data_IF_570998993718
#
_entry.id   IF_570998993718
#
_cell.length_a   1.000
_cell.length_b   1.000
_cell.length_c   1.000
_cell.angle_alpha   90.00
_cell.angle_beta   90.00
_cell.angle_gamma   90.00
#
_symmetry.space_group_name_H-M   'P 1'
#
loop_
_entity.id
_entity.type
_entity.pdbx_description
1 polymer ?
#
# COMPACT_ATOMS: atom_id res chain seq x y z
N UNK A 1 -69.93 -8.99 -41.43
CA UNK A 1 -70.56 -10.90 -40.90
C UNK A 1 -69.40 -11.31 -40.68
N UNK A 2 -69.24 -11.95 -39.24
CA UNK A 2 -68.59 -12.73 -37.63
C UNK A 2 -67.15 -12.04 -37.76
N UNK A 3 -66.62 -11.81 -36.80
CA UNK A 3 -65.74 -11.73 -35.43
C UNK A 3 -65.04 -13.31 -35.50
N UNK A 4 -63.72 -13.14 -35.16
CA UNK A 4 -63.18 -14.44 -34.56
C UNK A 4 -61.44 -13.61 -34.69
N UNK A 5 -60.47 -13.58 -33.71
CA UNK A 5 -60.49 -14.07 -32.39
C UNK A 5 -59.50 -13.01 -31.74
N UNK A 6 -59.72 -12.44 -30.97
CA UNK A 6 -59.18 -11.74 -29.93
C UNK A 6 -58.26 -12.18 -29.19
N UNK A 7 -56.38 -11.92 -29.03
CA UNK A 7 -55.52 -12.62 -28.23
C UNK A 7 -55.30 -11.62 -27.66
N UNK A 8 -55.34 -11.65 -26.24
CA UNK A 8 -55.16 -10.27 -25.43
C UNK A 8 -53.93 -10.93 -24.86
N UNK A 9 -52.60 -10.73 -24.69
CA UNK A 9 -51.69 -10.52 -24.24
C UNK A 9 -51.06 -9.72 -22.70
N UNK A 10 -51.59 -10.26 -21.42
CA UNK A 10 -51.35 -10.21 -20.24
C UNK A 10 -49.98 -10.03 -20.03
N UNK A 11 -49.35 -8.67 -20.15
CA UNK A 11 -47.97 -8.63 -19.70
C UNK A 11 -48.29 -8.72 -18.22
N UNK A 12 -47.69 -9.76 -17.74
CA UNK A 12 -47.67 -9.36 -15.93
C UNK A 12 -46.57 -8.91 -15.73
N UNK A 13 -46.76 -7.61 -15.05
CA UNK A 13 -45.62 -6.59 -14.53
C UNK A 13 -45.34 -7.41 -12.86
N UNK A 14 -44.36 -8.35 -13.02
CA UNK A 14 -43.77 -8.90 -11.60
C UNK A 14 -43.13 -7.64 -11.08
N UNK A 15 -43.68 -6.76 -10.26
CA UNK A 15 -42.76 -5.66 -9.30
C UNK A 15 -42.04 -7.12 -8.08
N UNK A 16 -40.89 -7.52 -8.15
CA UNK A 16 -40.01 -7.56 -6.86
C UNK A 16 -39.44 -6.13 -6.24
N UNK A 17 -41.04 -6.30 -5.09
CA UNK A 17 -40.55 -6.49 -3.79
C UNK A 17 -39.28 -5.12 -3.30
N UNK A 18 -39.86 -4.29 -2.75
CA UNK A 18 -38.82 -3.49 -1.38
C UNK A 18 -38.48 -4.55 -0.68
N UNK A 19 -37.22 -4.29 -0.67
CA UNK A 19 -36.33 -4.16 0.80
C UNK A 19 -36.57 -3.03 1.56
N UNK A 20 -37.59 -2.94 2.54
CA UNK A 20 -36.89 -1.85 3.82
C UNK A 20 -36.46 -2.33 4.68
N UNK A 21 -35.49 -2.67 5.00
CA UNK A 21 -34.56 -3.14 6.16
C UNK A 21 -33.65 -1.90 6.70
N UNK A 22 -34.39 -1.34 7.62
CA UNK A 22 -34.00 -0.44 8.62
C UNK A 22 -33.05 -0.72 9.57
N UNK A 23 -31.49 -1.28 8.82
CA UNK A 23 -30.47 -1.47 9.93
C UNK A 23 -29.43 -0.42 9.69
N UNK A 24 -29.01 0.40 10.48
CA UNK A 24 -28.48 1.61 10.66
C UNK A 24 -27.13 1.11 10.37
N UNK A 25 -26.61 0.10 10.10
CA UNK A 25 -24.92 0.10 10.10
C UNK A 25 -24.71 -0.54 8.83
N UNK A 26 -24.12 0.59 7.52
CA UNK A 26 -23.91 0.09 6.12
C UNK A 26 -22.98 -0.60 6.46
N UNK A 27 -22.70 -2.42 6.62
CA UNK A 27 -21.26 -3.36 6.26
C UNK A 27 -21.94 -3.52 4.50
N UNK A 28 -21.18 -2.58 3.89
CA UNK A 28 -21.26 -2.90 3.07
C UNK A 28 -20.52 -4.29 2.05
N UNK A 29 -20.31 -4.86 1.32
CA UNK A 29 -19.34 -6.11 0.84
C UNK A 29 -18.08 -5.50 0.81
N UNK A 30 -17.04 -6.12 1.10
CA UNK A 30 -15.56 -5.10 1.20
C UNK A 30 -15.23 -5.65 -0.55
N UNK A 31 -15.75 -7.16 -1.72
CA UNK A 31 -15.44 -6.72 -2.58
C UNK A 31 -16.48 -6.14 -3.48
N UNK A 32 -17.75 -5.63 -3.07
CA UNK A 32 -18.02 -4.41 -3.93
C UNK A 32 -17.62 -3.72 -3.83
N UNK A 33 -16.89 -3.44 -2.39
CA UNK A 33 -16.64 -1.91 -2.30
C UNK A 33 -15.26 -1.48 -2.62
N UNK A 34 -14.40 -2.37 -3.13
CA UNK A 34 -13.22 -2.40 -3.92
C UNK A 34 -13.71 -1.83 -5.43
N UNK A 35 -14.81 -2.34 -6.07
CA UNK A 35 -15.38 -2.16 -6.74
C UNK A 35 -15.73 -0.78 -7.51
N UNK A 36 -16.32 -0.21 -6.44
CA UNK A 36 -17.30 1.16 -6.15
C UNK A 36 -15.94 2.16 -6.16
N UNK A 37 -15.13 1.79 -5.16
CA UNK A 37 -13.66 2.67 -5.36
C UNK A 37 -13.05 2.85 -6.63
N UNK A 38 -12.84 2.06 -7.27
CA UNK A 38 -12.24 1.76 -8.39
C UNK A 38 -12.44 2.66 -9.61
N UNK A 39 -14.38 2.38 -9.54
CA UNK A 39 -14.75 3.50 -10.21
C UNK A 39 -15.35 4.88 -9.89
N UNK A 40 -14.96 5.20 -8.74
CA UNK A 40 -14.66 6.61 -8.17
C UNK A 40 -13.37 7.23 -8.30
N UNK A 41 -12.15 6.14 -8.63
CA UNK A 41 -11.03 6.34 -8.85
C UNK A 41 -10.72 6.91 -10.19
N UNK A 42 -11.26 5.83 -11.03
CA UNK A 42 -11.00 6.21 -12.65
C UNK A 42 -12.23 7.35 -13.35
N UNK A 43 -13.03 8.01 -11.95
CA UNK A 43 -14.09 9.12 -12.53
C UNK A 43 -12.90 9.74 -12.41
N UNK A 44 -12.51 10.44 -11.21
CA UNK A 44 -11.82 11.18 -10.71
C UNK A 44 -10.60 11.29 -11.46
N UNK A 45 -9.52 10.25 -12.34
CA UNK A 45 -9.03 10.51 -13.41
C UNK A 45 -9.61 10.73 -14.62
N UNK A 46 -10.61 10.35 -14.75
CA UNK A 46 -11.40 10.90 -15.95
C UNK A 46 -11.72 12.77 -16.05
N UNK A 47 -11.60 12.89 -14.84
CA UNK A 47 -12.12 14.45 -14.49
C UNK A 47 -11.21 15.44 -14.07
N UNK A 48 -9.96 15.03 -14.09
CA UNK A 48 -9.09 16.01 -13.43
C UNK A 48 -7.59 15.72 -13.82
N UNK A 49 -7.19 16.84 -14.21
CA UNK A 49 -5.65 16.66 -14.51
C UNK A 49 -4.34 17.14 -13.51
N UNK A 50 -3.12 17.09 -13.70
CA UNK A 50 -2.35 17.53 -12.89
C UNK A 50 -1.93 19.02 -13.67
N UNK A 51 -1.63 20.09 -12.55
CA UNK A 51 -0.90 21.26 -13.06
C UNK A 51 0.14 21.22 -12.93
N UNK A 52 0.83 21.37 -14.14
CA UNK A 52 2.55 21.41 -13.59
C UNK A 52 2.94 22.68 -13.74
N UNK A 53 2.30 23.66 -13.10
CA UNK A 53 3.18 24.87 -13.09
C UNK A 53 3.01 25.05 -11.24
N UNK A 54 2.09 24.51 -10.48
CA UNK A 54 1.81 24.53 -9.46
C UNK A 54 1.76 23.18 -8.46
N UNK A 55 1.90 21.73 -9.25
CA UNK A 55 1.92 21.11 -9.11
C UNK A 55 0.45 20.32 -8.42
N UNK A 56 -0.70 21.07 -8.54
CA UNK A 56 -1.44 20.39 -8.19
C UNK A 56 -2.57 19.42 -8.74
N UNK A 57 -3.49 18.90 -8.51
CA UNK A 57 -5.19 18.25 -9.02
C UNK A 57 -5.67 18.94 -9.30
N UNK A 58 -6.25 19.42 -10.48
CA UNK A 58 -7.24 20.38 -10.79
C UNK A 58 -8.50 19.06 -11.97
N UNK A 59 -9.65 20.17 -11.69
CA UNK A 59 -10.47 19.68 -12.42
C UNK A 59 -10.43 20.58 -14.16
N UNK A 60 -10.65 19.25 -14.99
CA UNK A 60 -10.51 19.52 -16.22
C UNK A 60 -11.67 20.64 -16.54
N UNK A 61 -10.94 21.68 -17.44
CA UNK A 61 -12.24 22.88 -18.16
C UNK A 61 -12.14 23.40 -19.54
N UNK A 62 -11.25 23.53 -20.09
CA UNK A 62 -10.94 23.99 -21.11
C UNK A 62 -9.80 23.37 -21.83
N UNK A 63 -9.94 21.86 -22.40
CA UNK A 63 -8.87 21.15 -23.02
C UNK A 63 -7.72 20.73 -22.64
N UNK A 64 -7.57 20.56 -21.17
CA UNK A 64 -6.33 19.77 -20.37
C UNK A 64 -6.77 18.62 -20.67
N UNK A 65 -5.50 17.81 -20.69
CA UNK A 65 -5.09 16.04 -20.48
C UNK A 65 -6.10 15.88 -19.40
N UNK A 66 -6.95 14.85 -19.18
CA UNK A 66 -7.21 14.56 -17.55
C UNK A 66 -5.93 13.09 -17.72
N UNK A 67 -5.57 12.78 -16.10
CA UNK A 67 -4.94 12.24 -15.47
C UNK A 67 -4.72 10.77 -15.98
N UNK A 68 -6.11 10.08 -16.49
CA UNK A 68 -5.88 8.71 -16.93
C UNK A 68 -5.36 8.83 -18.22
N UNK A 69 -5.10 9.60 -18.90
CA UNK A 69 -4.67 9.54 -20.19
C UNK A 69 -2.94 10.00 -19.96
N UNK A 70 -2.36 10.86 -19.23
CA UNK A 70 -1.03 10.77 -18.40
C UNK A 70 -0.05 9.24 -18.70
N UNK A 71 0.50 9.49 -19.49
CA UNK A 71 1.63 8.47 -20.07
C UNK A 71 2.74 7.91 -18.96
N UNK A 72 2.25 9.09 -17.46
CA UNK A 72 2.99 8.56 -16.25
C UNK A 72 1.87 7.69 -15.03
N UNK A 73 0.51 7.64 -15.49
CA UNK A 73 -0.21 6.89 -14.50
C UNK A 73 0.50 5.57 -14.95
N UNK A 74 0.45 4.72 -13.90
CA UNK A 74 0.46 4.11 -13.81
C UNK A 74 -0.53 2.69 -12.53
N UNK A 75 -0.77 1.59 -12.73
CA UNK A 75 -1.65 0.91 -12.24
C UNK A 75 -1.14 -0.17 -11.45
N UNK A 76 -0.60 -1.06 -10.22
CA UNK A 76 -0.51 -1.95 -9.46
C UNK A 76 -1.95 -2.45 -8.51
N UNK A 77 -1.99 -3.72 -9.70
CA UNK A 77 -3.12 -4.92 -8.58
C UNK A 77 -2.59 -5.86 -7.61
N UNK A 78 -3.49 -6.09 -6.30
CA UNK A 78 -3.13 -6.04 -5.38
C UNK A 78 -4.69 -7.16 -4.92
N UNK A 79 -4.15 -8.18 -4.77
CA UNK A 79 -5.03 -9.64 -3.85
C UNK A 79 -5.00 -9.17 -2.76
N UNK A 80 -5.36 -9.23 -1.65
CA UNK A 80 -5.55 -9.21 0.27
C UNK A 80 -6.50 -9.84 0.34
N UNK A 81 -6.76 -10.81 1.33
CA UNK A 81 -7.98 -11.54 1.99
C UNK A 81 -8.87 -11.99 0.94
N UNK A 82 -8.51 -12.37 -0.01
CA UNK A 82 -9.03 -12.91 -1.70
C UNK A 82 -10.01 -11.97 -1.94
N UNK A 83 -9.88 -10.12 -2.00
CA UNK A 83 -10.55 -9.12 -2.35
C UNK A 83 -9.22 -8.43 -3.37
N UNK A 84 -9.45 -8.20 -4.65
CA UNK A 84 -8.53 -7.70 -5.54
C UNK A 84 -9.22 -5.92 -5.81
N UNK A 85 -7.78 -5.32 -5.34
CA UNK A 85 -7.66 -3.91 -5.20
C UNK A 85 -7.01 -3.59 -6.54
N UNK A 86 -7.01 -2.06 -6.83
CA UNK A 86 -6.24 -1.73 -7.77
C UNK A 86 -5.78 -0.33 -7.07
N UNK A 87 -4.47 -0.05 -6.95
CA UNK A 87 -3.64 1.01 -6.80
C UNK A 87 -3.01 2.24 -7.68
N UNK A 88 -3.81 2.92 -7.80
CA UNK A 88 -3.59 4.00 -9.49
C UNK A 88 -2.16 4.80 -8.55
N UNK A 89 -1.19 4.90 -9.49
CA UNK A 89 -0.12 6.07 -9.05
C UNK A 89 0.15 6.78 -10.37
N UNK A 90 0.67 7.99 -10.19
CA UNK A 90 1.58 9.09 -11.17
C UNK A 90 2.80 9.06 -10.69
N UNK A 91 3.26 8.98 -11.02
CA UNK A 91 5.35 8.83 -11.02
C UNK A 91 6.08 9.83 -11.97
N UNK A 92 5.47 11.27 -10.88
CA UNK A 92 6.38 12.35 -11.65
C UNK A 92 7.73 12.67 -11.80
N UNK A 93 8.34 11.84 -10.94
CA UNK A 93 9.51 11.34 -10.56
C UNK A 93 10.26 10.47 -10.41
N UNK A 94 10.89 9.35 -10.91
CA UNK A 94 11.34 7.78 -10.09
C UNK A 94 12.18 8.02 -8.74
N UNK A 95 12.91 8.61 -8.76
CA UNK A 95 14.01 9.11 -7.62
C UNK A 95 14.98 8.21 -8.49
N UNK A 96 16.19 8.25 -7.57
CA UNK A 96 17.64 7.81 -8.18
C UNK A 96 18.16 7.05 -6.97
N UNK A 97 18.18 6.33 -6.00
CA UNK A 97 18.56 5.70 -5.31
C UNK A 97 18.44 4.31 -5.41
N UNK A 98 17.72 3.75 -4.21
CA UNK A 98 16.76 2.04 -3.86
C UNK A 98 15.25 2.37 -3.72
N UNK A 99 14.58 1.49 -3.81
CA UNK A 99 13.26 1.45 -4.00
C UNK A 99 12.99 0.48 -2.35
N UNK A 100 12.27 1.24 -1.61
CA UNK A 100 11.93 0.34 -0.20
C UNK A 100 11.73 -0.55 -0.53
N UNK A 101 11.27 -2.31 0.40
CA UNK A 101 10.75 -2.96 0.89
C UNK A 101 9.40 -2.48 1.42
N UNK A 102 8.68 -3.54 1.31
CA UNK A 102 7.21 -2.76 2.36
C UNK A 102 7.64 -3.24 4.54
N UNK A 103 8.83 -3.96 4.46
CA UNK A 103 9.26 -3.43 5.87
C UNK A 103 10.10 -2.56 5.90
N UNK A 104 10.87 -1.82 4.75
CA UNK A 104 11.31 -0.57 5.02
C UNK A 104 11.03 0.76 5.87
N UNK A 105 11.66 1.30 6.17
CA UNK A 105 11.46 3.03 6.47
C UNK A 105 11.68 3.87 5.36
N UNK A 106 11.19 4.99 5.36
CA UNK A 106 11.00 6.00 4.49
C UNK A 106 10.85 7.09 5.04
N UNK A 107 11.70 7.79 4.71
CA UNK A 107 11.92 9.63 4.80
C UNK A 107 11.14 10.48 3.61
N UNK A 108 10.21 10.96 4.18
CA UNK A 108 9.01 11.96 3.32
C UNK A 108 8.47 12.82 3.77
N UNK A 109 7.88 13.65 2.94
CA UNK A 109 6.57 14.39 3.05
C UNK A 109 5.66 14.42 2.26
N UNK A 110 4.34 14.35 2.56
CA UNK A 110 3.14 14.49 1.89
C UNK A 110 2.00 15.21 2.21
N UNK A 111 1.01 15.38 1.21
CA UNK A 111 -0.21 15.89 1.56
C UNK A 111 -1.61 14.56 1.38
N UNK A 112 -2.04 14.36 2.17
CA UNK A 112 -3.29 13.34 2.70
C UNK A 112 -4.54 14.29 2.14
N UNK A 113 -5.40 13.76 0.63
CA UNK A 113 -6.88 14.30 0.38
C UNK A 113 -8.01 13.61 0.20
N UNK A 114 -9.16 13.67 0.13
CA UNK A 114 -10.20 12.45 -0.31
C UNK A 114 -10.42 13.34 -1.81
N UNK A 115 -11.23 12.45 -2.86
CA UNK A 115 -11.44 12.80 -3.78
C UNK A 115 -11.91 14.05 -4.00
N UNK A 116 -12.67 14.75 -3.00
CA UNK A 116 -13.26 16.12 -2.81
C UNK A 116 -12.01 17.33 -2.87
N UNK A 117 -11.09 16.90 -2.56
CA UNK A 117 -10.00 18.15 -2.78
C UNK A 117 -9.87 18.35 -1.30
N UNK A 118 -10.52 17.57 -0.16
CA UNK A 118 -10.90 18.14 0.67
C UNK A 118 -9.60 17.36 1.79
N UNK A 119 -8.13 18.33 2.34
CA UNK A 119 -6.96 17.87 2.89
C UNK A 119 -7.39 16.81 4.31
N UNK A 120 -6.73 15.84 4.59
CA UNK A 120 -7.16 15.58 6.00
C UNK A 120 -6.06 15.47 6.86
N UNK A 121 -4.70 15.57 5.90
CA UNK A 121 -3.35 15.52 6.85
C UNK A 121 -2.18 15.65 5.76
N UNK A 122 -1.12 16.37 6.62
CA UNK A 122 -0.36 17.09 5.32
C UNK A 122 1.01 17.10 6.42
N UNK A 123 2.49 16.99 5.68
CA UNK A 123 3.07 17.15 6.39
C UNK A 123 4.80 17.89 5.21
N UNK A 124 4.95 18.77 5.98
CA UNK A 124 5.77 19.40 4.28
C UNK A 124 7.06 19.47 5.19
N UNK A 125 7.47 19.38 6.74
CA UNK A 125 9.06 18.85 7.14
C UNK A 125 8.94 17.32 6.82
N UNK A 126 10.73 17.12 6.53
CA UNK A 126 10.71 15.79 6.72
C UNK A 126 10.91 14.34 7.98
N UNK A 127 9.88 13.47 7.84
CA UNK A 127 9.74 12.47 8.70
C UNK A 127 10.12 11.15 8.25
N UNK A 128 10.28 10.22 9.47
CA UNK A 128 10.66 9.21 9.13
C UNK A 128 9.45 8.03 9.60
N UNK A 129 8.99 7.31 8.55
CA UNK A 129 7.63 5.91 8.62
C UNK A 129 8.45 5.01 8.00
N UNK A 130 8.63 3.75 9.19
CA UNK A 130 8.24 2.18 9.16
C UNK A 130 6.99 1.97 8.28
N UNK A 131 7.21 1.29 7.05
CA UNK A 131 5.81 1.35 6.32
C UNK A 131 5.29 -0.27 6.73
N UNK A 132 5.83 -0.87 7.77
CA UNK A 132 5.14 -1.97 8.52
C UNK A 132 3.97 -1.47 9.31
N UNK A 133 3.97 -0.37 9.39
CA UNK A 133 3.04 0.94 10.60
C UNK A 133 1.95 1.35 9.84
N UNK A 134 2.28 1.36 9.08
CA UNK A 134 1.43 2.36 7.81
C UNK A 134 0.17 1.40 7.42
N UNK A 135 -0.73 2.51 6.42
CA UNK A 135 -1.98 1.91 5.80
C UNK A 135 -1.08 0.96 5.05
N UNK A 136 -1.78 -0.50 4.10
CA UNK A 136 -1.58 -1.17 3.41
C UNK A 136 -1.28 0.35 2.16
N UNK A 137 -2.24 0.57 1.32
CA UNK A 137 -1.57 1.88 0.33
C UNK A 137 -0.36 2.56 0.51
N UNK A 138 0.01 2.74 1.83
CA UNK A 138 1.35 3.43 1.64
C UNK A 138 3.00 2.00 1.48
N UNK A 139 2.11 0.99 2.39
CA UNK A 139 3.14 -0.56 1.71
C UNK A 139 3.45 -0.73 0.60
N UNK A 140 2.48 -0.66 -0.33
CA UNK A 140 2.53 -0.93 -1.66
C UNK A 140 2.99 0.72 -2.73
N UNK A 141 2.45 1.24 -2.45
CA UNK A 141 2.89 2.87 -3.29
C UNK A 141 4.14 2.88 -3.31
N UNK A 142 4.43 3.41 -1.92
CA UNK A 142 5.86 3.52 -2.23
C UNK A 142 7.26 2.71 -2.55
N UNK A 143 6.61 1.52 -2.67
CA UNK A 143 7.90 0.65 -3.67
C UNK A 143 7.54 1.04 -4.94
N UNK A 144 7.09 1.67 -5.23
CA UNK A 144 7.02 2.25 -7.21
C UNK A 144 7.88 3.70 -7.32
N UNK A 145 8.36 3.68 -6.27
CA UNK A 145 9.32 5.05 -6.08
C UNK A 145 10.65 4.76 -5.65
N UNK A 146 11.48 5.55 -5.79
CA UNK A 146 13.03 5.38 -5.32
C UNK A 146 13.44 6.96 -4.36
N UNK A 147 14.34 6.53 -3.42
CA UNK A 147 14.84 7.62 -2.69
C UNK A 147 15.84 8.37 -3.47
N UNK A 148 15.86 9.11 -2.93
CA UNK A 148 17.06 10.70 -3.54
C UNK A 148 18.35 10.27 -3.08
N UNK A 149 19.65 11.21 -3.66
CA UNK A 149 20.70 10.69 -2.83
C UNK A 149 20.72 12.00 -1.86
N UNK A 150 21.42 11.78 -0.96
CA UNK A 150 21.97 12.31 0.17
C UNK A 150 22.96 13.35 0.02
N UNK A 151 23.40 14.76 -0.14
CA UNK A 151 24.01 15.23 -0.35
C UNK A 151 24.57 16.20 0.84
N UNK A 152 26.11 15.78 1.09
CA UNK A 152 26.67 16.52 2.63
C UNK A 152 27.16 17.82 1.79
N UNK A 153 27.70 18.65 2.33
CA UNK A 153 28.11 20.02 1.94
C UNK A 153 29.68 20.10 2.79
N UNK A 154 30.71 21.14 2.22
CA UNK A 154 31.65 20.86 3.34
C UNK A 154 31.64 21.79 5.00
N UNK A 155 30.07 22.05 4.81
CA UNK A 155 30.10 23.12 6.24
C UNK A 155 29.15 22.00 7.38
N UNK A 156 29.01 20.62 6.83
CA UNK A 156 28.24 19.81 7.49
C UNK A 156 26.90 19.79 7.22
N UNK A 157 26.34 20.48 6.64
CA UNK A 157 25.42 20.74 6.21
C UNK A 157 24.62 19.39 5.12
N UNK A 158 23.33 19.07 4.97
CA UNK A 158 22.91 18.21 4.45
C UNK A 158 21.45 18.20 3.77
N UNK A 159 21.34 18.16 2.49
CA UNK A 159 20.20 17.64 2.26
C UNK A 159 19.82 16.25 0.78
N UNK A 160 18.98 16.40 -0.02
CA UNK A 160 18.24 15.55 -0.51
C UNK A 160 17.84 15.94 -2.15
N UNK A 161 18.59 15.06 -2.98
CA UNK A 161 18.98 15.59 -4.43
C UNK A 161 17.87 14.58 -4.98
N UNK A 162 17.43 15.06 -6.10
CA UNK A 162 16.33 14.13 -6.70
C UNK A 162 15.08 13.05 -6.45
N UNK A 163 14.77 13.34 -5.37
CA UNK A 163 13.93 12.32 -4.68
C UNK A 163 12.62 11.69 -5.24
N UNK A 164 12.06 10.76 -5.01
CA UNK A 164 10.91 10.03 -5.79
C UNK A 164 9.86 10.95 -5.53
N UNK A 165 9.28 11.28 -6.35
CA UNK A 165 7.76 12.47 -6.26
C UNK A 165 6.31 11.69 -7.33
N UNK A 166 5.59 11.63 -6.66
CA UNK A 166 4.54 11.29 -6.94
C UNK A 166 2.99 11.33 -6.05
N UNK A 167 1.93 10.74 -7.07
CA UNK A 167 0.48 11.06 -6.54
C UNK A 167 0.23 9.19 -6.23
N UNK A 168 -0.09 8.63 -5.15
CA UNK A 168 -0.90 7.61 -4.92
C UNK A 168 -2.93 8.26 -4.86
N UNK A 169 -3.26 6.93 -5.66
CA UNK A 169 -4.79 6.81 -5.39
C UNK A 169 -4.99 5.24 -5.13
N UNK A 170 -5.60 5.95 -3.74
CA UNK A 170 -5.62 4.31 -2.63
C UNK A 170 -6.93 4.41 -2.47
N UNK A 171 -7.64 3.01 -2.83
CA UNK A 171 -8.97 2.37 -2.52
C UNK A 171 -9.09 2.49 -1.09
N UNK A 172 -10.00 2.57 -0.55
CA UNK A 172 -10.61 2.88 1.41
C UNK A 172 -10.34 1.25 1.52
N UNK A 173 -10.32 0.08 0.88
CA UNK A 173 -9.78 -1.38 1.90
C UNK A 173 -8.40 -1.13 2.12
N UNK A 174 -7.41 -0.26 0.96
CA UNK A 174 -6.18 -0.06 1.09
C UNK A 174 -5.76 0.98 2.18
N UNK A 175 -6.66 1.91 2.26
CA UNK A 175 -6.39 2.86 3.05
C UNK A 175 -7.42 2.40 5.03
N UNK A 176 -7.70 3.35 5.04
CA UNK A 176 -9.32 3.81 6.42
C UNK A 176 -10.26 2.38 6.23
N UNK A 177 -10.54 1.83 5.16
CA UNK A 177 -11.87 0.71 5.26
C UNK A 177 -12.87 1.27 5.26
N UNK A 178 -13.99 0.55 5.60
CA UNK A 178 -15.32 1.01 6.42
C UNK A 178 -15.77 1.81 7.20
N UNK A 179 -14.62 1.39 8.16
CA UNK A 179 -15.07 2.98 9.30
C UNK A 179 -14.20 3.86 9.29
N UNK A 180 -13.15 4.18 8.07
CA UNK A 180 -12.64 5.39 8.18
C UNK A 180 -11.55 5.76 9.62
N UNK A 181 -11.39 7.04 9.56
CA UNK A 181 -10.27 7.63 10.61
C UNK A 181 -10.24 9.06 10.73
N UNK A 182 -10.80 9.57 12.14
CA UNK A 182 -10.54 11.05 12.32
C UNK A 182 -11.22 11.76 11.43
N UNK A 183 -11.10 12.42 10.29
CA UNK A 183 -11.76 13.75 9.49
C UNK A 183 -11.61 12.65 7.95
N UNK A 184 -11.48 11.17 7.76
CA UNK A 184 -11.52 10.34 6.66
C UNK A 184 -13.24 9.86 7.27
N UNK A 185 -14.30 9.67 6.37
CA UNK A 185 -14.86 9.16 6.41
C UNK A 185 -14.47 7.70 5.99
N UNK A 186 -15.85 6.63 6.57
CA UNK A 186 -15.39 5.33 5.61
C UNK A 186 -15.89 4.59 4.60
N UNK A 187 -15.28 4.08 3.81
CA UNK A 187 -15.37 3.54 2.64
C UNK A 187 -15.22 5.37 1.39
N UNK A 188 -13.55 5.76 1.97
CA UNK A 188 -13.23 6.87 1.25
C UNK A 188 -11.56 6.43 0.26
N UNK A 189 -11.82 6.45 -1.15
CA UNK A 189 -10.65 6.63 -1.36
C UNK A 189 -9.99 7.70 -1.35
N UNK A 190 -8.35 7.25 -1.39
CA UNK A 190 -7.62 8.44 -0.54
C UNK A 190 -6.57 9.18 -2.18
N UNK A 191 -6.37 10.03 -1.92
CA UNK A 191 -5.35 10.61 -2.97
C UNK A 191 -3.94 11.12 -1.77
N UNK A 192 -2.51 10.81 -1.63
CA UNK A 192 -1.48 11.30 -1.39
C UNK A 192 -0.73 11.61 -2.38
N UNK A 193 -0.27 13.22 -2.19
CA UNK A 193 0.88 13.89 -2.92
C UNK A 193 2.28 12.98 -1.68
N UNK A 194 3.13 12.38 -2.90
CA UNK A 194 4.00 11.94 -1.75
C UNK A 194 5.21 12.85 -2.64
N UNK A 195 6.31 12.80 -1.39
CA UNK A 195 8.25 12.87 -1.91
C UNK A 195 8.55 12.02 -1.27
N UNK A 196 9.36 10.85 -1.70
CA UNK A 196 10.68 10.28 -1.10
C UNK A 196 11.89 11.02 -0.90
N UNK A 197 12.26 11.06 -0.07
CA UNK A 197 14.27 11.54 0.26
C UNK A 197 14.47 11.14 0.41
N UNK A 198 14.08 9.32 1.39
CA UNK A 198 15.65 9.03 1.56
C UNK A 198 14.94 7.24 1.64
N UNK A 199 15.29 6.49 1.81
CA UNK A 199 14.88 4.89 2.52
C UNK A 199 15.88 4.45 3.47
N UNK A 200 15.64 3.59 4.47
CA UNK A 200 16.33 2.85 4.84
C UNK A 200 15.76 1.66 5.10
N UNK A 201 16.86 0.55 4.85
CA UNK A 201 16.40 -1.08 5.07
C UNK A 201 16.37 -1.09 6.51
N UNK A 202 15.04 -1.79 7.19
CA UNK A 202 14.66 -2.32 8.99
C UNK A 202 15.43 -3.47 8.98
N UNK A 203 15.65 -3.47 10.61
CA UNK A 203 16.53 -4.60 11.22
C UNK A 203 15.92 -4.13 12.75
N UNK A 204 14.72 -4.64 12.58
CA UNK A 204 13.68 -3.97 13.61
C UNK A 204 13.78 -4.54 14.74
N UNK A 205 14.46 -5.52 14.95
CA UNK A 205 14.41 -6.32 16.43
C UNK A 205 16.10 -6.36 16.29
N UNK A 206 17.12 -6.44 15.44
CA UNK A 206 18.28 -6.27 16.02
C UNK A 206 19.47 -7.31 15.98
N UNK A 207 18.85 -8.46 15.21
CA UNK A 207 19.32 -9.73 15.12
C UNK A 207 20.31 -9.72 13.93
N UNK A 208 20.43 -9.02 13.11
CA UNK A 208 21.49 -8.92 11.61
C UNK A 208 20.76 -9.55 10.40
N UNK A 209 19.37 -9.76 10.55
CA UNK A 209 18.58 -10.10 9.69
C UNK A 209 18.00 -8.83 9.22
N UNK A 210 18.00 -8.02 7.64
CA UNK A 210 17.10 -7.30 7.32
C UNK A 210 15.40 -7.61 7.41
N UNK A 211 14.34 -7.05 7.90
CA UNK A 211 12.94 -7.65 8.19
C UNK A 211 12.86 -7.64 6.62
N UNK A 212 13.12 -7.55 5.57
CA UNK A 212 12.69 -7.54 4.39
C UNK A 212 13.41 -9.05 4.16
N UNK A 213 14.02 -9.47 4.59
CA UNK A 213 14.95 -11.19 4.28
C UNK A 213 14.48 -11.82 5.10
N UNK A 214 12.87 -11.85 5.86
CA UNK A 214 12.24 -12.32 6.95
C UNK A 214 10.90 -13.16 6.16
N UNK A 215 10.98 -12.37 5.04
CA UNK A 215 9.85 -12.62 3.74
C UNK A 215 10.04 -14.03 3.57
N UNK A 216 9.67 -15.03 4.11
CA UNK A 216 10.00 -16.53 4.04
C UNK A 216 9.06 -17.39 2.95
N UNK A 217 7.73 -16.81 2.81
CA UNK A 217 6.73 -17.35 1.48
C UNK A 217 7.13 -16.41 0.45
N UNK A 218 7.78 -14.83 0.17
CA UNK A 218 8.07 -13.62 -0.58
C UNK A 218 6.72 -13.50 -1.12
N UNK A 219 5.51 -12.81 -0.24
CA UNK A 219 4.51 -12.61 -0.95
C UNK A 219 4.90 -11.05 -0.73
N UNK A 220 5.81 -10.54 0.00
CA UNK A 220 6.18 -9.32 0.13
C UNK A 220 5.50 -8.24 1.72
N UNK A 221 5.04 -9.30 2.84
CA UNK A 221 4.25 -9.35 3.56
C UNK A 221 4.96 -9.58 4.86
N UNK A 222 5.99 -9.04 5.54
CA UNK A 222 7.08 -9.59 6.65
C UNK A 222 6.01 -9.99 8.07
N UNK A 223 4.91 -9.25 7.64
CA UNK A 223 3.87 -8.84 9.24
C UNK A 223 3.17 -10.39 9.35
N UNK A 224 3.27 -11.17 8.45
CA UNK A 224 2.97 -12.46 7.80
C UNK A 224 3.17 -14.03 8.57
N UNK A 225 4.61 -14.07 8.65
CA UNK A 225 5.34 -14.88 8.71
C UNK A 225 6.05 -14.93 10.22
N UNK A 226 5.86 -15.88 10.83
CA UNK A 226 5.81 -16.25 12.12
C UNK A 226 6.17 -17.89 11.94
N UNK A 227 7.38 -18.41 12.56
CA UNK A 227 8.11 -19.63 12.17
C UNK A 227 7.82 -20.44 13.74
N UNK A 228 7.97 -20.27 14.61
CA UNK A 228 7.81 -20.72 15.90
C UNK A 228 5.62 -21.15 16.49
N UNK A 229 5.33 -20.08 15.58
CA UNK A 229 3.90 -19.89 16.05
C UNK A 229 3.50 -19.18 17.34
N UNK A 230 4.65 -18.35 17.69
CA UNK A 230 4.09 -17.80 18.93
C UNK A 230 3.44 -16.37 18.99
N UNK A 231 2.92 -15.83 18.11
CA UNK A 231 2.52 -14.49 17.16
C UNK A 231 2.91 -13.30 17.42
N UNK A 232 4.65 -13.49 17.31
CA UNK A 232 5.38 -12.35 16.97
C UNK A 232 5.99 -12.45 15.88
N UNK A 233 5.96 -11.83 14.97
CA UNK A 233 6.44 -11.91 13.09
C UNK A 233 8.20 -12.09 12.96
N UNK A 234 8.67 -13.16 12.86
CA UNK A 234 10.19 -12.93 12.90
C UNK A 234 10.82 -11.73 12.82
N UNK A 235 10.78 -11.00 11.64
CA UNK A 235 11.07 -9.40 12.00
C UNK A 235 10.86 -8.82 13.10
N UNK A 236 9.89 -8.49 14.03
CA UNK A 236 10.36 -8.80 15.07
C UNK A 236 10.41 -9.78 17.00
N UNK A 237 10.99 -10.88 16.37
CA UNK A 237 11.07 -11.68 17.19
C UNK A 237 12.80 -12.16 16.89
N UNK A 238 14.01 -11.89 18.22
CA UNK A 238 15.28 -12.04 18.03
C UNK A 238 15.41 -13.56 17.88
N UNK A 239 14.16 -14.80 17.78
CA UNK A 239 14.84 -15.97 18.54
C UNK A 239 13.42 -16.92 17.36
N UNK A 240 13.73 -16.72 16.25
CA UNK A 240 12.79 -16.98 15.05
C UNK A 240 12.16 -18.12 15.43
N UNK A 241 12.67 -19.25 15.64
CA UNK A 241 12.56 -20.60 15.45
C UNK A 241 12.08 -21.05 17.21
N UNK A 242 12.66 -20.23 18.16
CA UNK A 242 11.72 -20.31 19.83
C UNK A 242 13.01 -21.44 20.11
N UNK A 243 14.44 -22.11 19.50
CA UNK A 243 14.30 -23.08 20.51
C UNK A 243 16.21 -22.23 21.85
N UNK A 244 15.51 -21.03 22.00
CA UNK A 244 16.78 -20.51 23.30
C UNK A 244 17.79 -19.90 22.78
N UNK A 245 18.50 -19.86 21.41
CA UNK A 245 19.63 -19.65 20.53
C UNK A 245 18.91 -17.70 19.99
N UNK A 246 19.44 -16.98 19.98
CA UNK A 246 19.01 -15.60 19.24
C UNK A 246 19.53 -15.97 17.48
N UNK A 247 18.31 -15.36 17.43
CA UNK A 247 19.04 -15.56 15.70
C UNK A 247 20.52 -15.49 14.99
N UNK A 248 21.19 -14.10 15.26
CA UNK A 248 22.66 -13.61 15.75
C UNK A 248 23.80 -14.19 16.33
N UNK A 249 23.31 -15.39 17.25
CA UNK A 249 23.83 -16.19 17.82
C UNK A 249 24.15 -17.38 17.42
N UNK A 250 23.41 -17.64 15.89
CA UNK A 250 23.24 -18.98 15.20
C UNK A 250 24.28 -18.92 13.97
N UNK A 251 25.65 -17.79 13.95
CA UNK A 251 26.22 -17.47 12.76
C UNK A 251 27.15 -18.64 13.87
N UNK A 252 27.18 -19.92 12.82
CA UNK A 252 28.24 -20.91 13.33
C UNK A 252 29.28 -21.33 12.49
N UNK A 253 29.69 -20.23 11.31
CA UNK A 253 31.05 -20.47 10.81
C UNK A 253 31.70 -18.75 11.10
N UNK A 254 31.27 -18.08 12.15
CA UNK A 254 31.89 -16.88 12.64
C UNK A 254 31.85 -15.63 10.99
N UNK A 255 30.76 -16.00 10.03
CA UNK A 255 30.67 -15.13 9.17
C UNK A 255 30.22 -13.67 9.15
N UNK A 256 29.46 -13.78 10.18
CA UNK A 256 28.41 -13.07 10.36
C UNK A 256 27.05 -12.67 9.52
N UNK A 257 27.05 -13.23 8.67
CA UNK A 257 25.71 -13.98 7.57
C UNK A 257 24.65 -15.50 8.81
N UNK A 258 23.69 -15.41 9.68
CA UNK A 258 23.22 -16.55 10.21
C UNK A 258 21.78 -17.48 8.84
N UNK A 259 21.94 -16.12 8.04
CA UNK A 259 20.87 -16.83 6.87
C UNK A 259 21.88 -17.97 6.20
N UNK A 260 22.75 -18.33 5.98
CA UNK A 260 23.82 -19.07 5.18
C UNK A 260 24.25 -20.72 6.01
N UNK A 261 24.35 -20.61 7.41
CA UNK A 261 24.06 -21.54 8.10
C UNK A 261 23.16 -22.57 8.50
N UNK A 262 23.78 -23.76 8.35
CA UNK A 262 22.67 -25.29 8.22
C UNK A 262 24.04 -25.84 9.03
N UNK A 263 23.58 -26.51 10.47
CA UNK A 263 24.49 -27.19 10.80
C UNK A 263 23.99 -28.93 10.76
N UNK A 264 23.18 -28.89 10.69
CA UNK A 264 22.18 -30.47 10.68
C UNK A 264 22.89 -30.54 8.99
N UNK A 265 22.42 -29.74 7.90
CA UNK A 265 22.35 -30.14 6.52
C UNK A 265 21.43 -30.45 5.74
N UNK A 266 19.87 -30.47 6.57
CA UNK A 266 18.41 -30.58 6.41
C UNK A 266 17.95 -29.58 5.08
N UNK A 267 18.78 -28.54 5.41
CA UNK A 267 18.91 -27.15 4.02
C UNK A 267 17.81 -26.18 4.95
N UNK A 268 17.39 -26.30 5.96
CA UNK A 268 16.94 -25.49 6.64
C UNK A 268 17.95 -24.33 7.43
N UNK A 269 17.90 -22.65 7.03
CA UNK A 269 19.07 -22.55 8.36
C UNK A 269 18.95 -22.36 9.48
N UNK A 270 19.80 -22.50 10.05
CA UNK A 270 20.12 -22.60 11.53
C UNK A 270 18.96 -22.05 12.32
N UNK A 271 18.88 -20.68 12.37
CA UNK A 271 17.45 -19.63 12.86
C UNK A 271 16.40 -19.57 12.61
N UNK A 272 15.85 -20.75 11.42
CA UNK A 272 14.40 -21.11 11.28
C UNK A 272 14.13 -22.66 11.97
N UNK A 273 15.17 -23.34 12.00
CA UNK A 273 15.14 -24.45 12.96
C UNK A 273 15.52 -24.86 14.14
N UNK A 274 14.29 -25.63 15.05
CA UNK A 274 14.93 -26.16 15.90
C UNK A 274 15.67 -27.26 16.32
N UNK A 275 15.87 -28.08 15.79
CA UNK A 275 16.45 -29.45 15.82
C UNK A 275 18.32 -28.90 15.12
N UNK A 276 19.03 -27.43 15.21
CA UNK A 276 20.14 -27.62 15.34
C UNK A 276 21.52 -28.06 15.78
#
# INVERSE_FOLDING_TARGET
MKFKNLFILVILFTGVLSCNNDDNTTNTDPAEQAIADDEAIIEYLQTHYLNEEDGGIWTVTDGEDPLINDERLETQNITRDDIAYKLYYLKQFEGVSMSPSRADSVLTTYTGMLLDSTVFDSRSTLIWFSLTNLIEGWSYGFTNFKGGSRVLNSDESFFYENPGKGILFIPSGLGYGQFGSGFIPGNSPLVFEITLHDVNESDDDNDGILSKNEDLDNDGDVKNDDTDEDLVPNYLDPDDDGDGILTKDEDANGDGDPTNDDTDGDGIPDYLDTDN
#
